data_IF_995382399635
#
_entry.id   IF_995382399635
#
_cell.length_a   1.000
_cell.length_b   1.000
_cell.length_c   1.000
_cell.angle_alpha   90.00
_cell.angle_beta   90.00
_cell.angle_gamma   90.00
#
_symmetry.space_group_name_H-M   'P 1'
#
loop_
_entity.id
_entity.type
_entity.pdbx_description
1 polymer ?
#
# COMPACT_ATOMS: atom_id res chain seq x y z
N UNK A 1 -0.40 8.94 -13.66
CA UNK A 1 -0.77 8.11 -12.64
C UNK A 1 -2.20 8.07 -12.90
N UNK A 2 -2.98 8.06 -13.91
CA UNK A 2 -4.65 7.50 -14.43
C UNK A 2 -4.90 5.96 -14.72
N UNK A 3 -4.00 5.52 -15.41
CA UNK A 3 -4.27 4.31 -15.98
C UNK A 3 -4.34 3.03 -14.47
N UNK A 4 -3.32 3.24 -13.80
CA UNK A 4 -3.91 2.23 -12.39
C UNK A 4 -5.08 2.54 -11.24
N UNK A 5 -5.17 3.82 -11.33
CA UNK A 5 -6.91 4.16 -10.83
C UNK A 5 -7.56 3.74 -11.46
N UNK A 6 -7.64 3.45 -12.94
CA UNK A 6 -8.82 3.80 -13.58
C UNK A 6 -8.99 2.00 -13.42
N UNK A 7 -8.04 1.25 -13.54
CA UNK A 7 -8.16 -0.31 -13.72
C UNK A 7 -8.78 -0.86 -12.02
N UNK A 8 -8.23 -0.38 -10.94
CA UNK A 8 -8.94 -0.69 -10.12
C UNK A 8 -10.13 -0.05 -9.80
N UNK A 9 -10.77 1.25 -10.25
CA UNK A 9 -11.86 1.65 -10.52
C UNK A 9 -13.03 0.83 -11.35
N UNK A 10 -12.41 0.11 -12.44
CA UNK A 10 -13.06 -1.18 -13.31
C UNK A 10 -13.47 -2.38 -12.49
N UNK A 11 -12.06 -2.71 -11.42
CA UNK A 11 -12.20 -4.10 -11.30
C UNK A 11 -12.00 -4.02 -9.62
N UNK A 12 -12.22 -3.58 -8.48
CA UNK A 12 -11.95 -3.32 -7.72
C UNK A 12 -11.70 -4.44 -6.39
N UNK A 13 -12.12 -5.60 -6.94
CA UNK A 13 -12.43 -7.11 -6.25
C UNK A 13 -11.99 -7.76 -7.39
N UNK A 14 -10.76 -8.69 -7.43
CA UNK A 14 -10.42 -9.57 -8.31
C UNK A 14 -10.94 -10.99 -7.21
N UNK A 15 -11.69 -11.93 -7.16
CA UNK A 15 -12.11 -13.00 -6.66
C UNK A 15 -11.73 -14.18 -6.71
N UNK A 16 -10.51 -14.25 -7.85
CA UNK A 16 -9.43 -14.76 -8.21
C UNK A 16 -8.60 -15.33 -6.94
N UNK A 17 -7.90 -14.37 -6.35
CA UNK A 17 -7.30 -14.15 -5.47
C UNK A 17 -7.83 -15.34 -4.16
N UNK A 18 -8.80 -14.39 -3.38
CA UNK A 18 -9.45 -15.78 -2.73
C UNK A 18 -9.75 -17.00 -3.09
N UNK A 19 -9.60 -17.50 -4.05
CA UNK A 19 -10.19 -18.80 -4.70
C UNK A 19 -8.58 -19.68 -5.01
N UNK A 20 -7.68 -19.25 -4.73
CA UNK A 20 -6.05 -19.53 -4.27
C UNK A 20 -5.55 -19.43 -3.07
N UNK A 21 -5.79 -18.64 -2.16
CA UNK A 21 -5.72 -18.72 -0.36
C UNK A 21 -6.82 -19.84 0.22
N UNK A 22 -6.59 -20.51 0.76
CA UNK A 22 -6.91 -21.12 2.37
C UNK A 22 -7.97 -20.48 2.38
N UNK A 23 -9.03 -20.98 2.94
CA UNK A 23 -10.14 -20.94 3.35
C UNK A 23 -9.77 -21.00 4.97
N UNK A 24 -9.63 -21.19 5.28
CA UNK A 24 -8.58 -20.90 7.38
C UNK A 24 -7.63 -19.86 6.92
N UNK A 25 -7.08 -19.33 5.99
CA UNK A 25 -6.74 -17.87 6.08
C UNK A 25 -7.62 -17.02 6.73
N UNK A 26 -7.35 -16.08 7.51
CA UNK A 26 -7.90 -14.95 7.91
C UNK A 26 -8.25 -13.55 7.48
N UNK A 27 -7.56 -13.50 6.28
CA UNK A 27 -7.57 -12.43 5.27
C UNK A 27 -8.60 -12.75 4.51
N UNK A 28 -9.15 -14.18 3.86
CA UNK A 28 -9.55 -14.47 3.00
C UNK A 28 -11.35 -14.08 3.93
N UNK A 29 -11.57 -14.44 4.87
CA UNK A 29 -12.85 -14.10 6.07
C UNK A 29 -13.06 -12.72 6.12
N UNK A 30 -12.42 -11.93 6.35
CA UNK A 30 -12.36 -10.45 6.03
C UNK A 30 -12.64 -9.41 5.06
N UNK A 31 -12.04 -10.11 3.79
CA UNK A 31 -12.49 -9.38 2.22
C UNK A 31 -13.99 -9.90 1.91
N UNK A 32 -14.36 -11.09 2.17
CA UNK A 32 -16.05 -11.70 2.60
C UNK A 32 -16.45 -10.62 3.31
N UNK A 33 -16.50 -10.10 5.00
CA UNK A 33 -17.63 -9.78 5.68
C UNK A 33 -17.33 -8.02 4.94
N UNK A 34 -16.22 -7.92 4.29
CA UNK A 34 -16.41 -6.07 3.74
C UNK A 34 -17.64 -6.32 2.82
N UNK A 35 -16.99 -7.47 1.54
CA UNK A 35 -18.31 -7.44 0.97
C UNK A 35 -19.53 -7.64 1.36
N UNK A 36 -19.61 -8.31 2.18
CA UNK A 36 -21.39 -8.27 2.73
C UNK A 36 -21.45 -6.85 3.57
N UNK A 37 -20.86 -6.23 4.38
CA UNK A 37 -21.08 -4.80 4.92
C UNK A 37 -21.38 -3.64 3.67
N UNK A 38 -20.47 -4.14 2.51
CA UNK A 38 -20.98 -2.96 1.13
C UNK A 38 -22.43 -3.72 0.63
N UNK A 39 -22.93 -5.07 0.65
CA UNK A 39 -24.26 -5.67 0.77
C UNK A 39 -25.30 -4.80 1.61
N UNK A 40 -24.89 -4.76 2.42
CA UNK A 40 -25.75 -4.22 3.76
C UNK A 40 -25.82 -2.46 3.61
N UNK A 41 -25.32 -1.95 3.28
CA UNK A 41 -24.94 -0.26 2.83
C UNK A 41 -25.46 -0.14 1.65
N UNK A 42 -26.04 -1.34 1.04
CA UNK A 42 -26.84 -0.77 -0.24
C UNK A 42 -25.55 -0.59 -1.44
N UNK A 43 -24.59 -0.69 -1.13
CA UNK A 43 -23.33 -0.43 -2.19
C UNK A 43 -23.71 -1.46 -3.23
N UNK A 44 -24.19 -2.44 -3.77
CA UNK A 44 -24.56 -2.71 -5.15
C UNK A 44 -25.75 -2.15 -6.04
N UNK A 45 -25.81 -1.57 -7.16
CA UNK A 45 -26.22 -1.34 -7.79
C UNK A 45 -27.65 -2.71 -8.09
N UNK A 46 -27.41 -3.64 -7.93
CA UNK A 46 -28.47 -4.49 -7.95
C UNK A 46 -28.97 -5.07 -6.54
N UNK A 47 -29.93 -4.55 -6.32
CA UNK A 47 -30.45 -5.29 -4.80
C UNK A 47 -30.75 -6.07 -5.12
N UNK A 48 -30.88 -6.84 -5.99
CA UNK A 48 -31.02 -8.22 -5.75
C UNK A 48 -29.93 -9.13 -4.82
N UNK A 49 -29.04 -8.66 -5.91
CA UNK A 49 -27.50 -9.20 -5.56
C UNK A 49 -27.70 -8.88 -4.10
N UNK A 50 -27.24 -7.48 -4.07
CA UNK A 50 -27.52 -7.14 -2.08
C UNK A 50 -27.75 -7.31 -1.13
N UNK A 51 -29.12 -7.98 -1.55
CA UNK A 51 -30.12 -9.05 -0.38
C UNK A 51 -29.33 -9.96 -0.32
N UNK A 52 -29.16 -10.07 -1.38
CA UNK A 52 -28.72 -12.19 -1.08
C UNK A 52 -27.57 -12.59 -0.65
N UNK A 53 -26.47 -11.36 -1.05
CA UNK A 53 -24.73 -11.04 -0.26
C UNK A 53 -25.37 -10.77 1.33
N UNK A 54 -26.09 -10.12 1.15
CA UNK A 54 -26.17 -10.01 2.86
C UNK A 54 -26.82 -10.94 4.00
N UNK A 55 -27.47 -11.43 3.26
CA UNK A 55 -29.14 -12.58 3.71
C UNK A 55 -28.04 -14.16 3.94
N UNK A 56 -26.67 -14.12 3.39
CA UNK A 56 -26.19 -15.32 3.40
C UNK A 56 -25.45 -15.54 4.89
N UNK A 57 -25.72 -17.15 5.44
CA UNK A 57 -25.21 -17.41 6.24
C UNK A 57 -24.04 -17.89 6.76
N UNK A 58 -22.88 -17.80 5.97
CA UNK A 58 -21.55 -18.13 6.45
C UNK A 58 -20.37 -17.47 5.25
N UNK A 59 -19.11 -17.15 5.75
CA UNK A 59 -18.35 -16.49 4.50
C UNK A 59 -18.46 -17.53 3.22
N UNK A 60 -18.49 -18.38 3.74
CA UNK A 60 -18.24 -19.26 1.89
C UNK A 60 -19.77 -19.24 1.02
N UNK A 61 -20.98 -19.12 2.22
CA UNK A 61 -22.17 -19.10 0.97
C UNK A 61 -22.32 -17.60 0.59
N UNK A 62 -21.69 -16.13 1.17
CA UNK A 62 -21.52 -15.00 0.91
C UNK A 62 -20.59 -14.85 -0.25
N UNK A 63 -19.64 -15.73 -0.45
CA UNK A 63 -18.63 -16.33 -1.66
C UNK A 63 -19.35 -16.62 -2.80
N UNK A 64 -20.34 -17.73 -2.57
CA UNK A 64 -20.72 -18.57 -3.63
C UNK A 64 -22.20 -17.37 -4.15
N UNK A 65 -22.64 -16.55 -3.24
CA UNK A 65 -23.71 -15.85 -3.88
C UNK A 65 -22.97 -14.87 -4.80
N UNK A 66 -21.98 -14.28 -4.62
CA UNK A 66 -21.17 -12.90 -5.14
C UNK A 66 -20.31 -13.60 -6.42
N UNK A 67 -19.86 -14.93 -6.26
CA UNK A 67 -19.39 -15.68 -7.52
C UNK A 67 -20.66 -15.95 -8.33
N UNK A 68 -21.72 -16.44 -8.32
CA UNK A 68 -22.81 -16.46 -9.07
C UNK A 68 -23.80 -15.15 -9.26
N UNK A 69 -23.54 -14.19 -8.96
CA UNK A 69 -23.14 -13.08 -9.88
C UNK A 69 -22.47 -12.26 -10.41
N UNK A 70 -21.08 -12.33 -10.29
CA UNK A 70 -19.97 -11.86 -10.99
C UNK A 70 -19.38 -13.04 -11.35
N UNK A 71 -18.94 -13.87 -11.24
CA UNK A 71 -18.15 -14.63 -11.66
C UNK A 71 -16.12 -14.61 -10.92
N UNK A 72 -15.88 -14.08 -11.54
CA UNK A 72 -13.91 -14.08 -10.89
C UNK A 72 -13.91 -12.84 -10.46
N UNK A 73 -14.80 -12.07 -11.11
CA UNK A 73 -14.20 -10.11 -10.87
C UNK A 73 -15.64 -9.71 -10.24
N UNK A 74 -15.51 -8.68 -9.76
CA UNK A 74 -16.73 -7.72 -9.33
C UNK A 74 -16.62 -6.44 -9.71
N UNK A 75 -17.27 -5.88 -11.11
CA UNK A 75 -16.78 -4.32 -11.49
C UNK A 75 -17.37 -3.71 -10.84
N UNK A 76 -16.60 -2.24 -10.91
CA UNK A 76 -16.42 -1.14 -9.92
C UNK A 76 -18.01 -0.48 -10.27
N UNK A 77 -18.07 -0.80 -11.44
CA UNK A 77 -19.29 -0.38 -11.95
C UNK A 77 -20.79 -0.79 -11.18
N UNK A 78 -20.71 -2.24 -10.76
CA UNK A 78 -21.55 -2.42 -10.30
C UNK A 78 -21.79 -1.97 -8.48
N UNK A 79 -21.07 -0.88 -8.00
CA UNK A 79 -21.21 -0.44 -6.75
C UNK A 79 -21.65 0.87 -7.15
N UNK A 80 -22.51 1.74 -5.80
CA UNK A 80 -22.52 3.42 -6.00
C UNK A 80 -21.58 3.58 -6.03
N UNK A 81 -21.10 4.64 -6.31
CA UNK A 81 -19.71 5.43 -6.97
C UNK A 81 -18.97 6.10 -5.64
N UNK A 82 -20.23 6.80 -4.76
CA UNK A 82 -19.13 7.29 -3.31
C UNK A 82 -18.43 6.04 -2.49
N UNK A 83 -19.38 5.03 -2.23
CA UNK A 83 -18.65 3.64 -2.24
C UNK A 83 -17.55 2.66 -2.91
N UNK A 84 -17.48 3.11 -3.94
CA UNK A 84 -16.55 2.75 -4.89
C UNK A 84 -15.55 3.49 -4.63
N UNK A 85 -15.46 4.84 -4.23
CA UNK A 85 -14.64 5.67 -4.22
C UNK A 85 -13.84 5.38 -2.54
N UNK A 86 -14.78 5.27 -1.70
CA UNK A 86 -14.25 4.51 -0.31
C UNK A 86 -13.78 3.30 -0.20
N UNK A 87 -14.15 2.69 -0.96
CA UNK A 87 -13.59 0.85 -1.46
C UNK A 87 -12.26 1.28 -1.96
N UNK A 88 -11.96 1.40 -3.12
CA UNK A 88 -10.56 1.91 -3.83
C UNK A 88 -9.88 2.89 -3.17
N UNK A 89 -10.27 3.55 -1.87
CA UNK A 89 -8.97 4.30 -1.19
C UNK A 89 -8.89 3.35 0.15
N UNK A 90 -9.33 2.31 0.81
CA UNK A 90 -9.37 1.97 1.59
C UNK A 90 -9.32 0.56 2.17
N UNK A 91 -9.45 -0.27 0.85
CA UNK A 91 -10.19 -1.74 0.56
C UNK A 91 -9.76 -2.41 -0.82
N UNK A 92 -9.13 -1.46 -1.90
CA UNK A 92 -8.30 -2.25 -3.23
C UNK A 92 -6.76 -2.87 -3.16
N UNK A 93 -6.58 -3.50 -3.40
CA UNK A 93 -4.54 -4.05 -3.66
C UNK A 93 -4.11 -2.80 -3.52
N UNK A 94 -4.41 -1.79 -4.37
CA UNK A 94 -4.20 -0.60 -3.85
C UNK A 94 -4.05 0.12 -3.56
N UNK A 95 -4.88 0.38 -2.86
CA UNK A 95 -5.04 1.03 -1.03
C UNK A 95 -3.49 1.59 -0.82
N UNK A 96 -3.54 2.77 -0.38
CA UNK A 96 -2.22 2.92 0.33
C UNK A 96 -2.41 2.10 1.70
N UNK A 97 -3.58 1.62 2.23
CA UNK A 97 -3.48 1.74 3.44
C UNK A 97 -4.52 0.29 3.31
N UNK A 98 -4.57 -0.91 2.53
CA UNK A 98 -4.64 -2.36 2.53
C UNK A 98 -4.12 -2.88 4.11
N UNK A 99 -3.28 -2.84 4.56
CA UNK A 99 -2.33 -2.90 5.72
C UNK A 99 -3.67 -2.53 6.52
N UNK A 100 -4.38 -0.92 6.46
CA UNK A 100 -5.08 -0.54 7.44
C UNK A 100 -6.16 -1.33 8.24
N UNK A 101 -6.72 -2.12 7.24
CA UNK A 101 -7.75 -3.59 7.80
C UNK A 101 -6.94 -4.36 8.30
N UNK A 102 -5.85 -4.59 8.71
CA UNK A 102 -4.97 -5.32 9.84
C UNK A 102 -5.01 -4.57 10.91
N UNK A 103 -4.79 -3.36 11.03
CA UNK A 103 -4.97 -2.23 12.03
C UNK A 103 -6.20 -2.16 12.73
N UNK A 104 -7.65 -3.19 12.49
CA UNK A 104 -8.81 -3.00 12.93
C UNK A 104 -8.50 -3.98 13.93
N UNK A 105 -8.24 -4.73 14.10
CA UNK A 105 -7.49 -5.94 14.85
C UNK A 105 -6.60 -5.48 16.15
N UNK A 106 -6.71 -4.71 17.24
CA UNK A 106 -5.72 -3.85 18.02
C UNK A 106 -4.90 -5.05 18.89
N UNK A 107 -5.60 -6.81 18.93
CA UNK A 107 -5.22 -7.56 19.70
C UNK A 107 -4.03 -8.74 19.19
N UNK A 108 -3.35 -9.02 20.20
CA UNK A 108 -1.96 -9.93 20.04
C UNK A 108 -2.05 -11.33 19.03
N UNK A 109 -3.63 -11.33 18.58
CA UNK A 109 -3.42 -12.97 18.37
C UNK A 109 -4.74 -12.23 16.68
N UNK A 110 -4.61 -12.14 15.73
CA UNK A 110 -5.78 -12.34 15.23
C UNK A 110 -6.81 -13.72 15.54
N UNK A 111 -8.62 -13.25 15.87
CA UNK A 111 -9.16 -14.44 15.88
C UNK A 111 -9.19 -15.55 14.78
N UNK A 112 -9.85 -16.37 15.05
CA UNK A 112 -9.97 -17.62 14.10
C UNK A 112 -10.90 -17.00 13.00
N UNK A 113 -10.86 -17.71 11.82
CA UNK A 113 -12.25 -17.21 10.62
C UNK A 113 -13.51 -17.52 11.25
N UNK A 114 -13.97 -18.47 11.87
CA UNK A 114 -15.50 -18.81 12.54
C UNK A 114 -15.17 -17.66 13.55
N UNK A 115 -14.30 -16.84 14.42
CA UNK A 115 -14.83 -16.06 15.50
C UNK A 115 -14.67 -14.87 14.98
N UNK A 116 -13.89 -14.22 13.60
CA UNK A 116 -14.12 -13.49 12.88
C UNK A 116 -15.65 -12.75 12.44
N UNK A 117 -15.89 -14.06 11.66
CA UNK A 117 -17.45 -14.09 10.96
C UNK A 117 -18.49 -13.78 12.38
N UNK A 118 -17.84 -14.66 13.52
CA UNK A 118 -19.17 -14.51 14.45
C UNK A 118 -19.21 -12.76 15.16
N UNK A 119 -18.19 -11.84 15.18
CA UNK A 119 -17.94 -10.73 15.33
C UNK A 119 -17.87 -9.93 14.19
N UNK A 120 -18.83 -9.73 13.49
CA UNK A 120 -18.76 -9.43 11.73
C UNK A 120 -19.67 -8.23 12.29
N UNK A 121 -20.23 -8.02 13.11
CA UNK A 121 -21.02 -6.88 13.70
C UNK A 121 -19.94 -5.65 14.43
N UNK A 122 -19.10 -6.52 14.89
CA UNK A 122 -18.06 -5.58 15.21
C UNK A 122 -16.73 -4.58 14.42
N UNK A 123 -16.56 -5.56 13.27
CA UNK A 123 -16.33 -4.83 12.16
C UNK A 123 -16.51 -4.03 11.48
N UNK A 124 -18.36 -4.10 11.16
CA UNK A 124 -19.26 -3.18 10.16
C UNK A 124 -18.91 -1.81 11.55
N UNK A 125 -19.28 -1.84 12.68
CA UNK A 125 -19.12 -0.45 13.53
C UNK A 125 -17.76 0.12 13.33
N UNK A 126 -16.63 -0.37 13.04
CA UNK A 126 -15.77 0.07 12.40
C UNK A 126 -15.30 0.65 11.32
N UNK A 127 -15.93 -0.11 10.31
CA UNK A 127 -15.96 0.57 8.75
C UNK A 127 -16.98 1.21 8.82
N UNK A 128 -17.77 1.69 9.65
CA UNK A 128 -19.24 2.28 9.56
C UNK A 128 -18.45 4.18 10.40
N UNK A 129 -17.64 4.06 11.61
CA UNK A 129 -17.01 4.78 12.24
C UNK A 129 -16.11 5.61 10.64
N UNK A 130 -15.78 4.29 9.99
CA UNK A 130 -14.44 5.08 8.73
C UNK A 130 -14.76 5.86 7.79
N UNK A 131 -16.03 5.18 7.48
CA UNK A 131 -16.76 5.94 6.48
C UNK A 131 -17.58 7.37 6.55
N UNK A 132 -17.66 7.25 8.51
CA UNK A 132 -18.12 8.67 8.31
C UNK A 132 -17.35 9.96 8.38
N UNK A 133 -15.95 9.45 8.76
CA UNK A 133 -14.90 9.86 9.49
C UNK A 133 -14.11 10.81 7.67
N UNK A 134 -14.17 9.92 7.05
CA UNK A 134 -13.68 9.74 5.52
C UNK A 134 -15.04 10.48 4.79
N UNK A 135 -16.15 10.88 4.93
CA UNK A 135 -17.34 11.55 4.25
C UNK A 135 -16.82 13.15 5.17
N UNK A 136 -16.82 13.31 6.59
CA UNK A 136 -16.61 14.05 7.09
C UNK A 136 -15.07 15.15 6.51
N UNK A 137 -14.45 14.59 5.75
CA UNK A 137 -12.85 14.68 5.61
C UNK A 137 -11.57 15.10 6.35
N UNK A 138 -12.22 13.86 7.58
CA UNK A 138 -10.89 13.65 8.61
C UNK A 138 -9.88 13.37 8.49
N UNK A 139 -8.59 13.41 9.09
CA UNK A 139 -7.23 12.72 8.67
C UNK A 139 -7.65 11.54 8.71
N UNK A 140 -7.08 10.22 8.43
CA UNK A 140 -7.24 9.13 9.04
C UNK A 140 -6.12 8.82 9.83
N UNK A 141 -6.88 8.87 11.11
CA UNK A 141 -6.65 8.19 12.58
C UNK A 141 -6.82 6.61 12.65
N UNK A 142 -5.81 5.96 12.89
CA UNK A 142 -5.88 4.93 13.64
C UNK A 142 -7.66 4.74 14.75
N UNK A 143 -8.55 3.99 13.89
CA UNK A 143 -9.84 3.75 14.75
C UNK A 143 -9.45 3.18 16.15
N UNK A 144 -9.13 3.39 17.30
CA UNK A 144 -9.07 2.56 18.46
C UNK A 144 -10.51 2.98 18.72
N UNK A 145 -11.40 1.31 19.03
CA UNK A 145 -12.26 0.75 19.26
C UNK A 145 -12.44 1.35 20.80
N UNK A 146 -13.44 2.30 20.74
CA UNK A 146 -13.85 2.38 22.75
C UNK A 146 -14.29 1.67 23.20
N UNK A 147 -13.69 0.28 23.32
CA UNK A 147 -13.60 -0.39 24.62
C UNK A 147 -13.44 -0.18 25.74
N UNK A 148 -14.01 0.13 26.76
CA UNK A 148 -13.56 0.71 27.63
C UNK A 148 -12.87 -0.57 28.55
N UNK A 149 -11.65 0.15 29.29
CA UNK A 149 -10.63 -0.76 30.32
C UNK A 149 -9.24 -1.15 29.13
N UNK A 150 -9.30 -0.59 27.92
CA UNK A 150 -8.14 -0.35 27.26
C UNK A 150 -7.31 0.97 26.93
N UNK A 151 -7.26 1.86 27.87
CA UNK A 151 -6.07 2.88 28.28
C UNK A 151 -5.05 2.30 28.79
N UNK A 152 -4.65 1.21 28.14
CA UNK A 152 -3.38 1.30 27.32
C UNK A 152 -2.95 1.67 27.16
N UNK A 153 -2.47 2.70 27.74
CA UNK A 153 -1.24 3.96 26.62
C UNK A 153 -0.14 2.83 26.13
N UNK A 154 -0.08 3.10 24.60
CA UNK A 154 0.52 2.66 23.87
C UNK A 154 1.52 3.50 24.29
N UNK A 155 2.73 2.93 25.21
CA UNK A 155 3.38 4.09 25.72
C UNK A 155 4.27 4.67 24.78
N UNK A 156 4.44 5.89 24.92
CA UNK A 156 5.07 6.11 23.54
C UNK A 156 6.20 5.88 23.61
N UNK A 157 6.92 4.86 22.23
CA UNK A 157 7.76 4.23 21.90
C UNK A 157 9.15 5.48 21.80
N UNK A 158 9.71 5.35 22.68
CA UNK A 158 11.05 6.27 23.25
C UNK A 158 11.67 6.76 21.41
N UNK A 159 11.80 8.07 21.10
CA UNK A 159 12.49 8.31 19.56
C UNK A 159 13.89 7.37 19.44
N UNK A 160 13.95 7.52 18.33
CA UNK A 160 15.06 6.66 18.11
C UNK A 160 16.57 7.81 17.35
N UNK A 161 18.15 7.73 17.43
CA UNK A 161 18.82 8.08 16.55
C UNK A 161 19.14 7.32 15.54
N UNK A 162 19.44 8.00 14.43
CA UNK A 162 19.08 7.41 13.16
C UNK A 162 19.91 6.05 12.95
N UNK A 163 21.08 5.98 13.46
CA UNK A 163 22.00 4.97 13.40
C UNK A 163 21.47 4.15 14.29
N UNK A 164 20.68 4.18 15.38
CA UNK A 164 19.72 3.01 16.07
C UNK A 164 18.27 2.45 15.38
N UNK A 165 18.08 3.46 14.86
CA UNK A 165 16.91 3.54 13.68
C UNK A 165 17.29 2.43 12.42
N UNK A 166 17.98 2.99 11.64
CA UNK A 166 19.01 1.92 10.73
C UNK A 166 19.34 1.13 11.23
N UNK A 167 19.82 0.19 11.88
CA UNK A 167 20.76 -1.16 13.06
C UNK A 167 19.18 -1.88 13.07
N UNK A 168 18.40 -1.52 13.34
CA UNK A 168 17.19 -1.91 13.88
C UNK A 168 16.13 -1.99 12.35
N UNK A 169 16.23 -1.52 11.81
CA UNK A 169 15.75 -1.85 10.57
C UNK A 169 16.19 -3.08 9.89
N UNK A 170 17.75 -3.04 9.93
CA UNK A 170 18.10 -4.57 9.35
C UNK A 170 18.22 -5.69 9.75
N UNK A 171 17.80 -5.35 11.29
CA UNK A 171 17.87 -6.21 12.22
C UNK A 171 16.05 -7.15 12.40
N UNK A 172 15.16 -6.22 11.69
CA UNK A 172 14.17 -6.61 11.45
C UNK A 172 13.73 -7.16 9.90
N UNK A 173 13.82 -5.95 8.82
CA UNK A 173 14.33 -7.05 7.90
C UNK A 173 14.82 -8.47 7.46
N UNK A 174 15.83 -8.54 8.47
CA UNK A 174 16.23 -10.33 8.48
C UNK A 174 15.02 -10.97 9.04
N UNK A 175 14.48 -10.91 10.07
CA UNK A 175 13.70 -11.46 10.98
C UNK A 175 11.99 -11.36 10.40
N UNK A 176 12.31 -11.03 8.81
CA UNK A 176 10.68 -10.44 8.63
C UNK A 176 10.30 -11.90 7.32
N UNK A 177 10.48 -13.04 8.48
CA UNK A 177 10.34 -14.12 7.87
C UNK A 177 8.63 -15.01 8.38
N UNK A 178 8.54 -14.29 9.74
CA UNK A 178 7.65 -14.88 10.12
C UNK A 178 6.80 -13.81 10.64
N UNK A 179 5.00 -13.91 10.76
CA UNK A 179 4.16 -13.09 10.95
C UNK A 179 4.44 -11.99 11.62
N UNK A 180 4.96 -12.20 13.21
CA UNK A 180 5.53 -11.36 14.12
C UNK A 180 6.78 -10.71 14.01
N UNK A 181 7.60 -11.42 13.12
CA UNK A 181 8.52 -10.56 12.32
C UNK A 181 8.22 -9.39 11.07
N UNK A 182 7.18 -9.42 10.60
CA UNK A 182 6.62 -8.71 9.10
C UNK A 182 5.95 -7.18 10.35
N UNK A 183 5.59 -7.40 11.04
CA UNK A 183 4.29 -6.85 12.04
C UNK A 183 5.51 -6.03 12.73
N UNK A 184 6.33 -6.59 13.35
CA UNK A 184 7.62 -5.90 13.87
C UNK A 184 8.65 -4.74 13.06
N UNK A 185 8.81 -5.49 11.81
CA UNK A 185 9.33 -4.45 10.58
C UNK A 185 8.30 -3.45 10.29
N UNK A 186 7.05 -3.77 9.89
CA UNK A 186 6.26 -2.94 9.59
C UNK A 186 6.10 -1.30 10.39
N UNK A 187 5.80 -1.59 11.90
CA UNK A 187 5.69 -0.96 12.88
C UNK A 187 7.21 -0.08 13.46
N UNK A 188 8.42 -0.56 12.83
CA UNK A 188 9.34 0.45 13.09
C UNK A 188 9.56 1.86 11.89
N UNK A 189 8.29 1.43 11.23
CA UNK A 189 8.76 2.73 10.49
C UNK A 189 7.73 3.75 10.85
N UNK A 190 6.70 3.43 11.71
CA UNK A 190 6.07 4.09 12.68
C UNK A 190 6.66 4.74 13.78
N UNK A 191 7.97 4.45 14.45
CA UNK A 191 8.91 4.94 15.43
C UNK A 191 9.05 6.01 14.80
N UNK A 192 9.18 7.33 15.63
CA UNK A 192 9.51 8.48 15.74
C UNK A 192 11.28 8.51 15.56
N UNK A 193 12.04 9.56 14.94
CA UNK A 193 13.30 9.26 15.33
C UNK A 193 13.06 10.88 15.72
N UNK A 194 14.59 10.71 16.90
CA UNK A 194 14.90 12.25 17.45
C UNK A 194 15.33 13.24 16.70
N UNK A 195 15.50 13.15 15.04
CA UNK A 195 15.49 13.72 14.12
C UNK A 195 14.84 14.03 12.99
N UNK A 196 14.87 14.99 12.44
CA UNK A 196 13.60 14.65 11.10
C UNK A 196 14.92 13.41 10.07
N UNK A 197 13.93 12.53 9.59
CA UNK A 197 14.38 11.66 9.08
C UNK A 197 16.09 12.17 8.01
N UNK A 198 16.98 12.07 8.32
CA UNK A 198 18.48 12.42 6.99
C UNK A 198 18.26 11.24 5.80
N UNK A 199 19.58 11.91 5.00
CA UNK A 199 19.50 10.75 3.73
C UNK A 199 19.82 9.28 3.71
N UNK A 200 20.83 9.16 5.07
CA UNK A 200 21.29 8.25 5.38
C UNK A 200 19.80 7.22 5.76
N UNK A 201 18.81 7.49 6.37
CA UNK A 201 17.92 6.94 6.83
C UNK A 201 17.06 6.97 5.39
N UNK A 202 16.83 7.67 4.95
CA UNK A 202 15.84 7.45 3.35
C UNK A 202 16.91 6.48 2.57
N UNK A 203 18.17 6.14 2.45
CA UNK A 203 19.02 5.73 2.35
C UNK A 203 18.42 3.72 2.47
N UNK A 204 18.83 3.85 3.83
CA UNK A 204 18.39 2.27 4.67
C UNK A 204 17.20 2.15 4.07
N UNK A 205 16.23 2.97 4.02
CA UNK A 205 14.78 2.51 3.64
C UNK A 205 14.32 1.93 2.22
N UNK A 206 15.35 2.49 1.02
CA UNK A 206 15.34 2.68 -0.18
C UNK A 206 16.28 1.27 -0.25
N UNK A 207 16.86 0.81 0.45
CA UNK A 207 17.73 -0.28 0.19
C UNK A 207 17.17 -1.37 0.54
N UNK A 208 15.93 -1.47 0.93
CA UNK A 208 14.94 -2.68 1.54
C UNK A 208 14.41 -3.37 0.33
N UNK A 209 14.88 -2.38 -1.10
CA UNK A 209 14.05 -2.52 -2.20
C UNK A 209 15.21 -3.75 -3.03
N UNK A 210 16.38 -3.55 -2.38
CA UNK A 210 17.45 -4.59 -3.19
C UNK A 210 17.20 -5.45 -2.64
N UNK A 211 16.66 -5.55 -1.98
CA UNK A 211 16.74 -7.54 -0.90
C UNK A 211 16.94 -8.58 -2.10
N UNK A 212 17.50 -9.56 -0.95
CA UNK A 212 17.61 -10.96 -1.81
C UNK A 212 17.74 -11.98 -0.86
N UNK A 213 16.45 -12.84 -0.40
CA UNK A 213 15.34 -12.38 -1.42
C UNK A 213 14.58 -11.30 -0.82
N UNK A 214 13.61 -11.02 -2.27
CA UNK A 214 13.23 -9.59 -1.98
C UNK A 214 12.04 -9.66 -0.73
N UNK A 215 11.62 -9.18 0.12
CA UNK A 215 10.05 -9.18 0.42
C UNK A 215 9.07 -9.09 -0.43
N UNK A 216 7.90 -9.63 0.25
CA UNK A 216 6.73 -9.58 -0.27
C UNK A 216 5.94 -7.98 -0.29
N UNK A 217 5.18 -7.83 -1.37
CA UNK A 217 4.98 -6.11 -1.47
C UNK A 217 3.92 -5.85 -0.40
N UNK A 218 3.02 -6.56 0.10
CA UNK A 218 2.46 -6.21 1.45
C UNK A 218 3.64 -5.62 2.65
N UNK A 219 4.92 -6.20 3.10
CA UNK A 219 5.57 -5.66 3.67
C UNK A 219 6.11 -4.85 3.50
N UNK A 220 6.73 -4.30 2.34
CA UNK A 220 6.96 -3.07 1.30
C UNK A 220 6.11 -2.19 1.45
N UNK A 221 4.79 -1.90 1.70
CA UNK A 221 3.52 -0.45 1.28
C UNK A 221 4.32 0.17 3.22
N UNK A 222 4.95 -0.27 4.25
CA UNK A 222 5.16 0.22 5.73
C UNK A 222 6.74 1.29 4.75
N UNK A 223 7.53 0.89 3.66
CA UNK A 223 8.39 1.47 3.74
C UNK A 223 8.02 2.46 2.57
N UNK A 224 6.98 2.35 1.50
CA UNK A 224 6.88 2.99 0.60
C UNK A 224 5.82 4.79 1.14
N UNK A 225 5.21 4.29 2.10
CA UNK A 225 4.44 4.95 3.20
C UNK A 225 5.42 5.86 4.16
N UNK A 226 6.41 5.44 4.52
CA UNK A 226 7.93 6.09 5.04
C UNK A 226 8.30 7.07 3.86
N UNK A 227 8.20 6.69 3.27
CA UNK A 227 8.86 7.26 1.94
C UNK A 227 8.12 8.70 1.15
N UNK A 228 7.12 8.21 1.34
CA UNK A 228 6.33 9.40 0.67
C UNK A 228 5.71 10.47 1.96
N UNK A 229 6.02 10.44 2.72
CA UNK A 229 6.18 12.36 3.87
C UNK A 229 7.67 12.38 4.00
N UNK A 230 9.14 11.87 3.08
CA UNK A 230 10.02 12.32 3.24
C UNK A 230 10.45 13.69 2.31
N UNK A 231 11.02 14.74 2.74
CA UNK A 231 11.12 16.10 2.09
C UNK A 231 11.95 15.63 0.56
N UNK A 232 11.43 16.02 -0.42
CA UNK A 232 11.62 15.53 -1.87
C UNK A 232 12.87 15.82 -2.38
N UNK A 233 13.72 16.79 -1.61
CA UNK A 233 15.18 16.87 -1.85
C UNK A 233 15.92 15.63 -1.33
N UNK A 234 15.66 15.23 -0.30
CA UNK A 234 16.53 14.17 0.29
C UNK A 234 15.85 12.82 -0.41
N UNK A 235 14.87 12.45 -0.88
CA UNK A 235 14.61 11.75 -1.30
C UNK A 235 15.12 11.44 -2.59
N UNK A 236 15.32 12.57 -3.35
CA UNK A 236 15.93 12.77 -4.60
C UNK A 236 17.29 12.28 -4.45
N UNK A 237 17.80 12.69 -3.22
CA UNK A 237 19.61 12.55 -2.87
C UNK A 237 19.67 11.45 -2.66
N UNK A 238 18.75 10.61 -1.99
CA UNK A 238 19.00 9.11 -1.75
C UNK A 238 18.74 8.38 -2.62
N UNK A 239 17.70 8.47 -3.66
CA UNK A 239 17.43 7.77 -5.00
C UNK A 239 18.95 8.00 -6.03
N UNK A 240 18.94 8.92 -5.88
CA UNK A 240 19.98 9.64 -7.10
C UNK A 240 21.43 9.07 -6.90
N UNK A 241 21.69 8.30 -5.30
CA UNK A 241 23.08 8.01 -5.15
C UNK A 241 22.59 5.96 -5.21
N UNK A 242 21.46 5.59 -4.87
CA UNK A 242 20.83 4.18 -4.82
C UNK A 242 20.72 3.84 -6.59
N UNK A 243 20.25 4.73 -7.05
CA UNK A 243 20.10 4.28 -8.69
C UNK A 243 20.89 3.61 -9.46
N UNK A 244 21.99 3.16 -9.58
CA UNK A 244 22.85 2.45 -10.31
C UNK A 244 22.70 0.57 -9.72
N UNK A 245 22.86 1.01 -8.54
CA UNK A 245 22.24 -0.31 -7.76
C UNK A 245 20.55 -0.90 -8.00
N UNK A 246 19.88 -0.69 -7.95
CA UNK A 246 18.56 -0.17 -8.57
C UNK A 246 18.13 -0.68 -9.74
N UNK A 247 19.10 -0.24 -10.72
CA UNK A 247 18.98 -0.51 -12.11
C UNK A 247 19.71 -1.92 -12.14
N UNK A 248 20.93 -2.70 -11.56
CA UNK A 248 21.34 -3.54 -11.83
C UNK A 248 20.59 -4.56 -11.05
N UNK A 249 20.11 -4.59 -10.16
CA UNK A 249 19.43 -5.45 -9.30
C UNK A 249 17.53 -5.60 -9.64
N UNK A 250 17.08 -4.66 -10.09
CA UNK A 250 15.37 -4.60 -10.14
C UNK A 250 14.57 -3.51 -10.51
N UNK A 251 14.61 -3.75 -12.60
CA UNK A 251 14.18 -2.56 -13.08
C UNK A 251 12.83 -2.01 -12.79
N UNK A 252 12.04 -3.04 -11.90
CA UNK A 252 10.41 -2.56 -11.47
C UNK A 252 11.00 -1.27 -10.44
N UNK A 253 11.99 -1.94 -9.38
CA UNK A 253 11.97 -0.90 -8.09
C UNK A 253 13.13 0.50 -8.48
N UNK A 254 13.71 0.59 -9.90
CA UNK A 254 14.10 1.82 -10.71
C UNK A 254 12.86 2.46 -10.27
N UNK A 255 12.40 2.20 -11.93
CA UNK A 255 11.15 2.89 -12.61
C UNK A 255 10.28 2.92 -11.22
N UNK A 256 9.78 2.56 -10.37
CA UNK A 256 8.65 2.78 -9.24
C UNK A 256 9.24 4.04 -8.27
N UNK A 257 10.29 3.92 -7.72
CA UNK A 257 11.14 4.61 -7.07
C UNK A 257 11.41 5.80 -7.57
N UNK A 258 11.82 5.96 -9.06
CA UNK A 258 11.77 7.09 -9.73
C UNK A 258 10.81 8.22 -10.09
N UNK A 259 9.42 7.44 -10.11
CA UNK A 259 8.17 8.10 -9.48
C UNK A 259 7.67 8.69 -8.51
N UNK A 260 8.45 8.94 -7.46
CA UNK A 260 8.30 9.42 -5.69
C UNK A 260 6.44 9.00 -5.61
N UNK A 261 6.77 7.74 -4.27
CA UNK A 261 5.82 7.67 -3.87
C UNK A 261 5.42 8.45 -3.33
N UNK A 262 3.45 9.10 -2.90
CA UNK A 262 2.90 9.83 -2.54
C UNK A 262 2.73 11.20 -3.38
N UNK A 263 3.50 11.66 -4.56
CA UNK A 263 3.27 12.81 -5.36
C UNK A 263 3.47 12.46 -6.71
N UNK A 264 2.91 13.27 -7.46
CA UNK A 264 2.78 13.07 -8.93
C UNK A 264 3.74 14.19 -9.21
N UNK A 265 5.35 13.88 -9.66
CA UNK A 265 6.28 15.26 -10.17
C UNK A 265 5.82 15.77 -10.89
N UNK A 266 6.19 17.49 -10.71
CA UNK A 266 5.97 18.33 -11.73
C UNK A 266 7.34 18.62 -12.65
N UNK A 267 7.22 18.92 -14.01
CA UNK A 267 8.33 18.67 -15.22
C UNK A 267 9.45 19.44 -14.15
N UNK A 268 9.63 20.62 -13.17
CA UNK A 268 10.84 21.06 -12.70
C UNK A 268 11.46 19.97 -11.59
N UNK A 269 10.91 19.47 -10.85
CA UNK A 269 11.00 18.31 -9.88
C UNK A 269 11.49 17.26 -10.61
N UNK A 270 11.13 16.61 -11.97
CA UNK A 270 11.83 15.43 -12.96
C UNK A 270 13.24 16.06 -13.23
N UNK A 271 13.43 17.15 -13.38
CA UNK A 271 14.64 18.27 -14.19
C UNK A 271 15.50 18.31 -13.09
N UNK A 272 14.91 18.61 -11.80
CA UNK A 272 15.91 18.44 -10.78
C UNK A 272 16.44 16.74 -10.14
N UNK A 273 15.46 15.91 -10.48
CA UNK A 273 15.88 14.43 -10.51
C UNK A 273 16.68 14.23 -11.09
N UNK A 274 16.94 14.70 -12.80
CA UNK A 274 18.10 14.02 -13.48
C UNK A 274 19.28 14.90 -13.33
N UNK A 275 18.83 16.27 -12.91
CA UNK A 275 20.70 16.66 -11.96
C UNK A 275 21.33 16.47 -11.40
N UNK A 276 20.32 15.92 -10.33
CA UNK A 276 20.96 15.18 -9.41
C UNK A 276 21.94 13.70 -9.36
N UNK A 277 20.56 12.85 -10.53
CA UNK A 277 20.97 11.44 -11.16
C UNK A 277 22.55 11.47 -11.58
N UNK A 278 22.77 12.96 -12.72
CA UNK A 278 23.77 12.88 -13.63
C UNK A 278 24.90 13.54 -12.16
N UNK A 279 24.90 13.97 -11.54
CA UNK A 279 25.66 14.44 -10.63
C UNK A 279 26.34 13.70 -9.33
N UNK A 280 25.16 12.35 -9.41
CA UNK A 280 26.17 11.47 -8.07
C UNK A 280 26.80 9.98 -8.90
N UNK A 281 26.13 10.79 -10.38
CA UNK A 281 26.80 9.09 -10.97
C UNK A 281 27.63 9.89 -12.23
N UNK A 282 28.19 10.28 -12.05
CA UNK A 282 29.51 10.82 -13.35
C UNK A 282 30.30 9.96 -14.23
N UNK A 283 30.38 8.69 -13.50
CA UNK A 283 30.95 7.55 -14.51
C UNK A 283 29.70 6.29 -15.38
N UNK A 284 28.38 6.35 -15.12
CA UNK A 284 27.26 5.78 -15.82
C UNK A 284 26.03 6.66 -15.91
N UNK A 285 25.51 6.51 -17.34
CA UNK A 285 24.24 7.49 -17.75
C UNK A 285 23.22 6.59 -17.65
N UNK A 286 22.85 6.99 -15.90
CA UNK A 286 21.94 6.37 -15.27
C UNK A 286 20.45 6.75 -15.89
N UNK A 287 20.58 8.14 -16.41
CA UNK A 287 19.27 8.81 -17.37
C UNK A 287 18.82 7.95 -18.51
N UNK A 288 20.20 7.90 -18.96
CA UNK A 288 19.53 6.79 -20.43
C UNK A 288 18.89 5.96 -20.13
N UNK A 289 19.59 5.00 -19.15
CA UNK A 289 19.23 3.51 -18.68
C UNK A 289 17.82 3.70 -18.28
N UNK A 290 17.71 4.36 -17.38
CA UNK A 290 16.18 4.94 -16.70
C UNK A 290 14.80 4.76 -18.01
N UNK A 291 15.84 6.10 -19.17
CA UNK A 291 14.81 5.93 -20.03
C UNK A 291 14.44 4.79 -21.20
N UNK A 292 15.55 3.99 -21.43
CA UNK A 292 15.68 3.03 -21.64
C UNK A 292 14.97 1.95 -21.06
N UNK A 293 14.40 1.95 -20.19
CA UNK A 293 13.64 0.95 -18.94
C UNK A 293 12.47 1.43 -19.45
N UNK A 294 12.04 3.16 -19.03
CA UNK A 294 10.48 3.09 -19.36
C UNK A 294 10.01 2.82 -21.14
N UNK A 295 10.59 3.16 -22.36
CA UNK A 295 10.12 2.97 -23.10
C UNK A 295 9.92 1.26 -23.30
N UNK A 296 10.67 0.63 -22.38
CA UNK A 296 10.26 -0.98 -22.18
C UNK A 296 9.12 -1.46 -21.65
N UNK A 297 8.62 -0.28 -21.15
CA UNK A 297 7.62 -0.27 -20.22
C UNK A 297 6.42 0.54 -20.91
N UNK A 298 6.19 0.65 -22.02
CA UNK A 298 5.82 1.40 -22.68
C UNK A 298 4.89 2.86 -22.34
N UNK A 299 6.21 3.04 -21.41
CA UNK A 299 5.24 4.25 -20.07
C UNK A 299 5.44 5.79 -21.01
N UNK A 300 6.03 6.18 -22.06
CA UNK A 300 5.79 7.08 -23.17
C UNK A 300 4.81 8.02 -22.73
N UNK A 301 3.84 7.81 -22.57
CA UNK A 301 2.53 8.32 -22.30
C UNK A 301 2.65 9.10 -20.57
N UNK A 302 3.43 8.55 -19.77
CA UNK A 302 3.37 8.91 -18.41
C UNK A 302 4.69 10.10 -18.74
N UNK A 303 3.95 11.29 -18.16
CA UNK A 303 4.85 12.76 -18.39
C UNK A 303 6.22 12.75 -17.60
N UNK A 304 6.28 12.03 -16.23
CA UNK A 304 7.70 12.21 -15.84
C UNK A 304 8.58 11.16 -16.84
N UNK A 305 8.06 10.47 -17.23
CA UNK A 305 9.10 9.37 -17.97
C UNK A 305 9.53 9.58 -18.99
N UNK A 306 8.30 10.28 -20.24
CA UNK A 306 8.54 11.28 -21.20
C UNK A 306 9.93 12.47 -20.91
N UNK A 307 9.39 13.29 -19.91
CA UNK A 307 10.76 14.60 -19.80
C UNK A 307 12.44 13.34 -19.28
N UNK A 308 12.12 11.81 -18.75
CA UNK A 308 13.09 11.41 -18.92
C UNK A 308 14.09 11.09 -19.95
N UNK A 309 12.82 10.00 -21.62
CA UNK A 309 13.38 9.52 -22.06
C UNK A 309 14.05 11.17 -23.09
N UNK A 310 13.37 12.52 -23.20
CA UNK A 310 13.27 13.65 -23.88
C UNK A 310 14.81 13.97 -23.31
N UNK A 311 15.42 14.06 -22.16
CA UNK A 311 16.58 14.44 -21.60
C UNK A 311 18.01 13.18 -21.59
N UNK A 312 17.43 12.06 -22.01
CA UNK A 312 18.88 11.24 -22.52
C UNK A 312 18.72 11.51 -23.68
N UNK A 313 17.79 11.52 -25.11
CA UNK A 313 17.92 11.61 -26.25
C UNK A 313 18.82 13.25 -26.54
N UNK A 314 18.20 14.26 -25.42
CA UNK A 314 19.41 15.17 -25.98
C UNK A 314 20.85 15.42 -25.57
N UNK A 315 21.38 14.48 -25.15
CA UNK A 315 22.99 14.04 -24.92
C UNK A 315 23.28 12.69 -25.98
N UNK A 316 22.57 12.48 -26.88
CA UNK A 316 23.14 11.92 -28.42
C UNK A 316 24.20 12.45 -28.94
#
# INVERSE_FOLDING_TARGET
MKAGNDFFRASPFFLRLTRDEDPSDTNWVLGIIFLRWLARNHAFLDASVGSTVAAAPSPTDTLACIEAAFQDEIPGAAFDPELLEFTVRYFCMAAPYFSDFFSLFPQDAMPSPDAMWDKQEQVYAIIDSRLRSWRNGEPIVRAVIPNADQQGHAKPSTPLDADVWITTLATLSDAAVTHEGCWAYADHFYRALTTPASVEVVLAVMREFLRNPPHDASIMCAAENFLSDIPLSRYIKAYSILAPELLDASSDAALNLFNYPGSELTPRQVRQFIKELRRCNPGRDVVAELAQLAIEWDSEDDEIFSIVIDAAQKQG
#
